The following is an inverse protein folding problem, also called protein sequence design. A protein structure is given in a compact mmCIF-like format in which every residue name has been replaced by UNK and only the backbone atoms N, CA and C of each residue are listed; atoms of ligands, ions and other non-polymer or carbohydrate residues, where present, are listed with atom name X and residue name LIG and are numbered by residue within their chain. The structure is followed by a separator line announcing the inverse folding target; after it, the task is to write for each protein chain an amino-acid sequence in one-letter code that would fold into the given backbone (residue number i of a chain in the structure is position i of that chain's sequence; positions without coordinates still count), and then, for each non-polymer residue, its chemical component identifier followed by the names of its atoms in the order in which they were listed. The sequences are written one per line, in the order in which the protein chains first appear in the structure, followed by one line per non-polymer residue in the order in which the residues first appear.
data_IF_617672429062
#
_entry.id   IF_617672429062
#
_cell.length_a   1.000
_cell.length_b   1.000
_cell.length_c   1.000
_cell.angle_alpha   90.00
_cell.angle_beta   90.00
_cell.angle_gamma   90.00
#
_symmetry.space_group_name_H-M   'P 1'
#
loop_
_entity.id
_entity.type
_entity.pdbx_description
1 polymer ?
#
# COMPACT_ATOMS: atom_id res chain seq x y z
N UNK A 1 22.37 5.95 -11.30
CA UNK A 1 21.53 6.89 -10.91
C UNK A 1 21.45 6.61 -9.44
N UNK A 2 22.44 7.69 -8.54
CA UNK A 2 22.57 7.27 -7.15
C UNK A 2 20.94 7.58 -6.69
N UNK A 3 20.27 6.56 -6.09
CA UNK A 3 19.31 6.31 -5.49
C UNK A 3 18.81 6.70 -3.61
N UNK A 4 18.67 8.09 -3.54
CA UNK A 4 18.75 8.02 -1.85
C UNK A 4 17.88 6.99 -0.98
N UNK A 5 18.43 6.39 -0.24
CA UNK A 5 17.30 5.20 1.07
C UNK A 5 16.58 6.37 1.55
N UNK A 6 15.87 6.62 2.05
CA UNK A 6 14.76 6.84 2.65
C UNK A 6 13.80 6.41 3.35
N UNK A 7 13.11 6.25 4.23
CA UNK A 7 12.20 5.69 5.36
C UNK A 7 10.97 6.01 4.95
N UNK A 8 9.43 5.11 5.16
CA UNK A 8 8.44 4.63 4.66
C UNK A 8 7.76 6.55 5.09
N UNK A 9 8.17 6.59 6.61
CA UNK A 9 7.90 7.69 7.00
C UNK A 9 7.70 8.93 6.74
N UNK A 10 9.25 9.40 6.08
CA UNK A 10 9.86 10.42 5.49
C UNK A 10 9.31 10.27 3.80
N UNK A 11 9.10 9.43 3.11
CA UNK A 11 8.46 9.30 1.92
C UNK A 11 6.58 9.67 1.93
N UNK A 12 6.27 9.37 2.69
CA UNK A 12 4.72 10.16 3.10
C UNK A 12 4.81 11.29 3.12
N UNK A 13 5.82 12.20 4.39
CA UNK A 13 6.00 13.25 4.58
C UNK A 13 6.07 14.34 3.31
N UNK A 14 7.05 13.71 2.56
CA UNK A 14 7.37 14.02 1.21
C UNK A 14 6.42 14.25 0.05
N UNK A 15 5.22 13.32 0.18
CA UNK A 15 4.07 13.32 -0.48
C UNK A 15 2.97 14.19 -0.35
N UNK A 16 2.85 14.30 1.39
CA UNK A 16 2.05 15.25 1.91
C UNK A 16 3.06 16.75 1.70
N UNK A 17 4.19 17.33 1.41
CA UNK A 17 4.61 18.30 1.29
C UNK A 17 4.51 18.50 -0.22
N UNK A 18 3.88 17.77 -1.36
CA UNK A 18 3.72 17.52 -2.69
C UNK A 18 5.39 17.45 -3.23
N UNK A 19 6.26 16.98 -2.78
CA UNK A 19 7.74 16.41 -3.18
C UNK A 19 7.54 15.59 -3.82
N UNK A 20 8.81 15.33 -5.10
CA UNK A 20 8.52 14.29 -5.51
C UNK A 20 9.43 13.00 -5.44
N UNK A 21 9.36 12.00 -5.38
CA UNK A 21 9.88 11.00 -4.66
C UNK A 21 11.24 10.01 -5.99
N UNK A 22 11.24 10.93 -6.82
CA UNK A 22 11.95 9.84 -8.10
C UNK A 22 13.56 9.83 -7.83
N UNK A 23 14.34 10.52 -7.07
CA UNK A 23 15.39 10.07 -6.82
C UNK A 23 15.30 9.22 -5.72
N UNK A 24 14.62 8.15 -4.79
CA UNK A 24 14.42 8.28 -3.77
C UNK A 24 13.99 6.56 -4.03
N UNK A 25 14.60 6.11 -2.86
CA UNK A 25 14.20 3.94 -2.54
C UNK A 25 14.41 4.10 -1.65
N UNK A 26 13.46 2.75 -1.16
CA UNK A 26 12.81 2.32 -0.02
C UNK A 26 13.73 0.81 0.28
N UNK A 27 14.28 0.43 1.24
CA UNK A 27 14.64 -0.66 1.94
C UNK A 27 13.20 -1.82 2.70
N UNK A 28 12.79 -2.43 1.52
CA UNK A 28 11.45 -3.24 2.20
C UNK A 28 11.77 -4.86 2.74
N UNK A 29 13.00 -5.00 2.74
CA UNK A 29 13.59 -6.41 3.66
C UNK A 29 13.26 -6.47 5.03
N UNK A 30 12.78 -5.76 5.36
CA UNK A 30 12.70 -5.93 7.22
C UNK A 30 11.64 -4.80 7.60
N UNK A 31 11.02 -4.24 6.78
CA UNK A 31 9.94 -3.41 7.42
C UNK A 31 8.22 -3.96 7.14
N UNK A 32 7.40 -3.70 7.33
CA UNK A 32 6.20 -3.84 6.45
C UNK A 32 5.37 -2.72 6.38
N UNK A 33 4.50 -2.46 5.72
CA UNK A 33 3.71 -0.98 5.07
C UNK A 33 2.49 -1.35 4.95
N UNK A 34 1.31 -0.40 5.84
CA UNK A 34 0.42 -0.40 5.72
C UNK A 34 -0.65 -0.29 4.55
N UNK A 35 -1.32 -1.29 3.63
CA UNK A 35 -2.22 -0.79 2.39
C UNK A 35 -2.52 -0.13 1.93
N UNK A 36 -2.83 1.24 3.16
CA UNK A 36 -3.57 2.54 2.44
C UNK A 36 -1.97 3.27 2.16
N UNK A 37 -0.72 3.51 2.67
CA UNK A 37 0.03 4.20 3.01
C UNK A 37 0.77 3.78 1.43
N UNK A 38 0.80 2.03 1.27
CA UNK A 38 1.27 1.47 0.02
C UNK A 38 1.09 2.43 -1.05
N UNK A 39 -0.92 2.66 -1.21
CA UNK A 39 -1.30 3.48 -2.34
C UNK A 39 -1.59 4.88 -2.07
N UNK A 40 -0.46 5.70 -1.53
CA UNK A 40 0.50 6.88 -1.67
C UNK A 40 1.26 6.43 -2.01
N UNK A 41 2.76 5.64 -1.82
CA UNK A 41 3.69 5.47 -2.46
C UNK A 41 3.32 5.27 -3.85
N UNK A 42 2.60 4.25 -3.95
CA UNK A 42 2.59 3.66 -5.59
C UNK A 42 1.86 4.95 -6.01
N UNK A 43 1.15 6.19 -5.75
CA UNK A 43 0.92 7.23 -6.75
C UNK A 43 2.16 8.06 -6.85
N UNK A 44 3.01 8.04 -5.71
CA UNK A 44 4.64 8.76 -5.63
C UNK A 44 5.44 8.30 -6.71
N UNK A 45 5.34 6.38 -7.26
CA UNK A 45 5.95 6.29 -8.46
C UNK A 45 7.23 5.12 -7.26
N UNK A 46 6.80 4.96 -6.07
CA UNK A 46 7.34 3.92 -5.42
C UNK A 46 6.91 2.33 -5.33
N UNK A 47 7.01 1.37 -5.98
CA UNK A 47 6.39 0.19 -6.28
C UNK A 47 6.75 -0.91 -4.87
N UNK A 48 5.85 -1.09 -3.98
CA UNK A 48 6.16 -1.88 -2.88
C UNK A 48 5.80 -3.61 -2.78
N UNK A 49 6.81 -3.73 -2.72
CA UNK A 49 7.25 -5.75 -2.75
C UNK A 49 5.48 -6.04 -2.28
N UNK A 50 4.68 -7.35 -2.54
CA UNK A 50 3.70 -7.56 -1.88
C UNK A 50 3.93 -8.22 -0.38
N UNK A 51 5.31 -9.00 -0.58
CA UNK A 51 5.37 -9.57 1.04
C UNK A 51 5.77 -8.70 1.87
N UNK A 52 5.72 -7.24 1.41
CA UNK A 52 6.23 -6.05 2.92
C UNK A 52 5.10 -5.79 3.26
N UNK A 53 3.83 -5.76 2.34
CA UNK A 53 2.38 -5.10 2.65
C UNK A 53 2.11 -5.75 3.92
N UNK A 54 1.39 -5.02 5.15
CA UNK A 54 0.04 -5.69 5.76
C UNK A 54 -0.68 -5.12 5.81
N UNK A 55 -1.92 -6.14 6.03
CA UNK A 55 -3.56 -5.70 6.31
C UNK A 55 -3.81 -5.05 7.95
N UNK A 56 -4.47 -4.14 7.57
CA UNK A 56 -4.98 -3.78 9.73
C UNK A 56 -6.09 -4.52 9.53
N UNK A 57 -6.42 -5.55 10.17
CA UNK A 57 -8.18 -5.91 9.61
C UNK A 57 -8.92 -4.74 11.07
N UNK A 58 -8.41 -4.00 12.09
CA UNK A 58 -9.03 -2.57 12.62
C UNK A 58 -9.42 -1.90 11.38
N UNK A 59 -8.94 -1.53 10.31
CA UNK A 59 -9.29 -0.39 9.14
C UNK A 59 -10.33 -1.59 8.09
N UNK A 60 -10.70 -2.68 8.64
CA UNK A 60 -11.57 -2.94 7.77
C UNK A 60 -13.00 -3.08 8.58
N UNK A 61 -13.82 -2.16 8.02
CA UNK A 61 -15.12 -2.07 8.87
C UNK A 61 -15.84 -3.14 7.95
N UNK A 62 -16.88 -3.77 9.08
CA UNK A 62 -17.79 -4.78 8.58
C UNK A 62 -18.83 -4.13 8.45
N UNK A 63 -19.24 -4.14 7.02
CA UNK A 63 -20.14 -3.73 6.66
C UNK A 63 -21.92 -4.75 6.99
N UNK A 64 -22.60 -4.18 8.10
CA UNK A 64 -23.64 -5.14 8.60
C UNK A 64 -25.06 -4.52 7.55
N UNK A 65 -25.13 -3.58 6.86
CA UNK A 65 -26.10 -3.56 5.48
C UNK A 65 -25.93 -4.01 4.48
N UNK A 66 -25.01 -5.04 4.62
CA UNK A 66 -24.38 -6.03 3.14
C UNK A 66 -25.61 -7.80 3.50
N UNK A 67 -26.83 -7.18 2.59
CA UNK A 67 -27.60 -8.36 2.53
C UNK A 67 -27.29 -9.36 1.57
N UNK A 68 -26.35 -9.51 1.62
CA UNK A 68 -25.75 -10.91 0.25
C UNK A 68 -25.77 -12.05 0.83
N UNK A 69 -26.15 -12.93 0.23
CA UNK A 69 -26.17 -14.39 0.31
C UNK A 69 -24.99 -14.91 -0.38
N UNK A 70 -23.89 -15.69 -0.28
CA UNK A 70 -22.86 -16.02 -0.80
C UNK A 70 -23.38 -17.43 -1.37
N UNK A 71 -23.56 -17.10 -3.02
CA UNK A 71 -23.89 -17.97 -4.25
C UNK A 71 -22.93 -18.61 -4.89
N UNK A 72 -22.79 -19.46 -5.51
CA UNK A 72 -22.23 -20.28 -6.05
C UNK A 72 -21.92 -19.21 -7.38
N UNK A 73 -20.93 -19.10 -8.22
CA UNK A 73 -20.81 -18.91 -9.32
C UNK A 73 -20.21 -20.26 -10.18
N UNK A 74 -20.97 -20.75 -10.54
CA UNK A 74 -20.40 -21.71 -12.10
C UNK A 74 -19.79 -21.71 -13.22
N UNK A 75 -18.43 -21.64 -13.40
CA UNK A 75 -17.99 -21.15 -14.53
C UNK A 75 -18.08 -21.80 -16.22
N UNK A 76 -18.74 -20.87 -17.05
CA UNK A 76 -18.92 -22.57 -17.86
C UNK A 76 -17.66 -22.96 -18.49
N UNK A 77 -17.71 -24.42 -19.19
CA UNK A 77 -16.94 -25.06 -19.56
C UNK A 77 -16.92 -25.02 -21.14
#
# INVERSE_FOLDING_TARGET
MTHHKISVSEALQKLEAGESLRYYSIDFDRIKVEALDVMKLSKGGIVVPEAAIYYNDDDIVYDEEFEGDWVRVDHPT
#
